data_IF_290257944577
#
_entry.id   IF_290257944577
#
_cell.length_a   1.000
_cell.length_b   1.000
_cell.length_c   1.000
_cell.angle_alpha   90.00
_cell.angle_beta   90.00
_cell.angle_gamma   90.00
#
_symmetry.space_group_name_H-M   'P 1'
#
loop_
_entity.id
_entity.type
_entity.pdbx_description
1 polymer ?
#
# COMPACT_ATOMS: atom_id res chain seq x y z
N UNK A 1 -19.12 0.05 -8.22
CA UNK A 1 -19.03 0.77 -9.83
C UNK A 1 -17.64 1.72 -10.15
N UNK A 2 -16.69 1.40 -10.11
CA UNK A 2 -15.98 2.16 -10.19
C UNK A 2 -15.22 2.51 -11.41
N UNK A 3 -16.00 3.77 -11.75
CA UNK A 3 -15.20 4.15 -13.27
C UNK A 3 -14.06 4.19 -13.43
N UNK A 4 -13.04 3.14 -13.32
CA UNK A 4 -11.60 3.31 -14.01
C UNK A 4 -11.79 3.91 -14.60
N UNK A 5 -11.23 5.20 -14.77
CA UNK A 5 -10.43 5.93 -16.19
C UNK A 5 -10.01 5.22 -16.90
N UNK A 6 -10.08 4.77 -17.56
CA UNK A 6 -9.17 4.13 -18.71
C UNK A 6 -8.64 5.08 -19.18
N UNK A 7 -6.92 5.47 -20.07
CA UNK A 7 -7.17 6.21 -20.34
C UNK A 7 -7.16 6.39 -21.78
N UNK A 8 -7.80 4.95 -22.33
CA UNK A 8 -8.18 5.00 -23.61
C UNK A 8 -9.52 5.65 -24.30
N UNK A 9 -10.32 6.31 -23.15
CA UNK A 9 -10.73 7.32 -23.24
C UNK A 9 -10.76 8.82 -23.31
N UNK A 10 -8.97 8.64 -23.01
CA UNK A 10 -8.94 10.46 -23.27
C UNK A 10 -8.04 9.80 -24.84
N UNK A 11 -8.24 10.61 -25.86
CA UNK A 11 -7.20 11.06 -27.30
C UNK A 11 -6.36 11.60 -26.73
N UNK A 12 -5.51 12.09 -25.46
CA UNK A 12 -4.41 12.40 -24.82
C UNK A 12 -3.21 11.64 -24.65
N UNK A 13 -1.96 12.06 -25.11
CA UNK A 13 -0.78 11.39 -24.54
C UNK A 13 -0.12 12.36 -23.88
N UNK A 14 0.43 12.12 -22.99
CA UNK A 14 1.32 12.56 -21.80
C UNK A 14 0.63 12.74 -20.49
N UNK A 15 -0.55 12.23 -20.21
CA UNK A 15 -1.09 12.23 -19.25
C UNK A 15 -0.26 12.07 -17.84
N UNK A 16 -0.31 12.60 -16.41
CA UNK A 16 -0.30 12.47 -15.00
C UNK A 16 -1.16 12.47 -14.33
N UNK A 17 -0.96 11.53 -13.81
CA UNK A 17 -2.57 11.47 -12.75
C UNK A 17 -2.08 12.49 -11.39
N UNK A 18 -3.32 13.00 -10.75
CA UNK A 18 -3.12 13.29 -9.54
C UNK A 18 -4.33 13.39 -8.00
N UNK A 19 -3.94 12.45 -7.32
CA UNK A 19 -4.89 12.45 -6.53
C UNK A 19 -4.70 12.75 -5.25
N UNK A 20 -5.92 12.50 -4.35
CA UNK A 20 -6.18 12.89 -2.81
C UNK A 20 -5.87 11.74 -2.01
N UNK A 21 -5.89 11.34 -1.50
CA UNK A 21 -6.20 10.64 -0.34
C UNK A 21 -5.76 11.15 1.27
N UNK A 22 -6.50 11.18 2.35
CA UNK A 22 -6.46 11.95 3.37
C UNK A 22 -5.85 11.34 4.75
N UNK A 23 -5.06 10.31 4.20
CA UNK A 23 -5.06 9.09 5.33
C UNK A 23 -3.41 8.69 4.88
N UNK A 24 -3.29 8.82 3.96
CA UNK A 24 -1.69 8.20 3.32
C UNK A 24 -1.01 9.20 2.37
N UNK A 25 0.11 9.12 2.06
CA UNK A 25 0.76 9.21 0.27
C UNK A 25 1.49 8.33 -0.51
N UNK A 26 1.27 8.19 -1.47
CA UNK A 26 1.91 6.98 -2.48
C UNK A 26 2.40 6.95 -3.81
N UNK A 27 2.95 6.54 -4.41
CA UNK A 27 2.96 6.67 -6.14
C UNK A 27 2.97 5.11 -6.55
N UNK A 28 1.74 5.71 -7.35
CA UNK A 28 1.43 4.01 -8.48
C UNK A 28 1.66 4.55 -9.15
N UNK A 29 2.01 3.05 -10.10
CA UNK A 29 2.61 3.01 -11.69
C UNK A 29 1.67 2.07 -11.88
N UNK A 30 0.47 2.45 -13.46
CA UNK A 30 -0.05 1.25 -14.55
C UNK A 30 0.57 1.08 -15.39
N UNK A 31 1.18 -0.18 -16.47
CA UNK A 31 2.07 0.09 -17.12
C UNK A 31 0.19 -0.60 -18.09
N UNK A 32 -0.82 -1.05 -17.95
CA UNK A 32 -1.59 -1.99 -18.81
C UNK A 32 -2.81 -1.30 -19.08
N UNK A 33 -2.91 -0.11 -18.62
CA UNK A 33 -4.16 0.61 -19.35
C UNK A 33 -3.88 1.89 -20.34
N UNK A 34 -2.86 2.08 -20.93
CA UNK A 34 -2.59 2.25 -21.67
C UNK A 34 -1.43 2.38 -22.52
N UNK A 35 -1.17 3.07 -23.77
CA UNK A 35 0.35 2.89 -24.34
C UNK A 35 1.52 3.26 -23.63
N UNK A 36 1.50 3.92 -22.53
CA UNK A 36 2.35 4.41 -21.87
C UNK A 36 2.22 4.13 -20.17
N UNK A 37 3.38 4.21 -19.44
CA UNK A 37 3.08 3.99 -18.08
C UNK A 37 2.31 5.13 -17.13
N UNK A 38 1.16 5.11 -16.54
CA UNK A 38 0.04 6.08 -16.36
C UNK A 38 0.99 6.14 -14.15
N UNK A 39 1.33 7.01 -14.17
CA UNK A 39 1.84 7.43 -12.96
C UNK A 39 0.63 7.75 -11.91
N UNK A 40 0.42 7.91 -10.97
CA UNK A 40 -0.89 8.16 -9.78
C UNK A 40 0.17 8.64 -8.81
N UNK A 41 0.39 10.18 -8.08
CA UNK A 41 0.65 10.23 -7.05
C UNK A 41 -0.92 10.56 -5.67
N UNK A 42 -0.80 9.72 -4.89
CA UNK A 42 -1.84 9.79 -4.09
C UNK A 42 -1.26 10.85 -2.75
N UNK A 43 -1.80 12.06 -2.46
CA UNK A 43 -1.21 12.94 -1.36
C UNK A 43 -2.33 13.70 -0.80
N UNK A 44 -2.31 13.80 0.45
CA UNK A 44 -3.26 15.04 1.03
C UNK A 44 -3.18 15.31 2.78
N UNK A 45 -2.40 14.49 2.86
CA UNK A 45 -1.93 14.09 4.48
C UNK A 45 -2.07 15.39 5.38
N UNK A 46 -2.36 16.71 5.07
CA UNK A 46 -1.33 17.66 5.33
C UNK A 46 -2.26 17.76 6.60
N UNK A 47 -3.40 17.79 7.42
CA UNK A 47 -4.38 18.03 8.42
C UNK A 47 -4.31 16.13 9.03
N UNK A 48 -4.77 15.78 8.30
CA UNK A 48 -5.21 14.58 8.61
C UNK A 48 -4.54 13.39 8.24
N UNK A 49 -3.79 12.41 8.98
CA UNK A 49 -2.68 11.30 8.31
C UNK A 49 -2.76 10.20 9.49
N UNK A 50 -2.98 9.18 8.66
CA UNK A 50 -3.33 7.72 9.80
C UNK A 50 -2.34 7.77 10.74
N UNK A 51 -1.60 8.40 10.63
CA UNK A 51 -0.08 7.97 11.88
C UNK A 51 -0.62 8.74 12.46
N UNK A 52 -0.92 10.31 12.14
CA UNK A 52 -1.19 10.98 13.58
C UNK A 52 -2.78 10.95 14.49
N UNK A 53 -3.32 10.01 13.47
CA UNK A 53 -5.29 9.55 13.74
C UNK A 53 -5.22 8.80 14.78
N UNK A 54 -4.12 8.25 14.89
CA UNK A 54 -3.54 6.81 15.96
C UNK A 54 -3.55 7.76 17.45
N UNK A 55 -3.17 6.71 18.32
CA UNK A 55 -2.27 6.72 19.74
C UNK A 55 -0.99 6.32 19.22
N UNK A 56 0.45 6.91 19.64
CA UNK A 56 1.60 6.60 19.00
C UNK A 56 2.03 5.27 19.41
N UNK A 57 1.69 4.83 20.18
CA UNK A 57 1.76 3.04 20.36
C UNK A 57 1.01 2.23 19.16
N UNK A 58 0.32 2.58 18.65
CA UNK A 58 -0.36 2.21 17.27
C UNK A 58 0.43 2.44 16.07
N UNK A 59 1.31 3.18 16.15
CA UNK A 59 1.87 4.14 14.48
C UNK A 59 2.54 2.53 13.90
N UNK A 60 4.07 2.42 14.68
CA UNK A 60 4.74 1.10 14.36
C UNK A 60 3.57 -0.06 13.98
N UNK A 61 2.14 -0.28 14.61
CA UNK A 61 0.98 -1.05 13.87
C UNK A 61 0.66 -1.15 12.27
N UNK A 62 0.40 0.12 12.43
CA UNK A 62 -0.31 0.73 11.08
C UNK A 62 1.44 0.87 10.10
N UNK A 63 2.49 0.88 10.70
CA UNK A 63 3.75 1.00 9.43
C UNK A 63 3.50 -0.79 8.89
N UNK A 64 3.36 -1.30 9.61
CA UNK A 64 3.32 -3.00 9.50
C UNK A 64 2.45 -3.32 8.79
N UNK A 65 1.04 -3.09 9.13
CA UNK A 65 -0.34 -3.51 8.09
C UNK A 65 0.15 -2.72 6.89
N UNK A 66 0.42 -1.21 6.67
CA UNK A 66 0.92 -1.14 5.28
C UNK A 66 1.91 -1.73 4.67
N UNK A 67 3.00 -2.44 4.93
CA UNK A 67 3.52 -3.28 4.21
C UNK A 67 3.03 -4.60 4.21
N UNK A 68 2.09 -5.21 5.30
CA UNK A 68 1.15 -6.57 4.80
C UNK A 68 -0.33 -6.43 3.68
N UNK A 69 -0.25 -4.99 2.94
CA UNK A 69 -1.39 -4.66 2.37
C UNK A 69 -1.35 -4.66 1.04
N UNK A 70 -1.60 -5.35 0.06
CA UNK A 70 -1.46 -5.76 -1.19
C UNK A 70 -1.30 -4.18 -2.14
N UNK A 71 -0.10 -4.57 -2.64
CA UNK A 71 -0.46 -3.31 -3.45
C UNK A 71 0.04 -3.36 -5.05
N UNK A 72 -0.27 -3.91 -6.00
CA UNK A 72 0.75 -4.39 -7.03
C UNK A 72 1.16 -2.98 -8.12
N UNK A 73 0.00 -1.97 -7.76
CA UNK A 73 0.46 -0.79 -8.72
C UNK A 73 1.31 -0.19 -7.88
N UNK A 74 1.90 -0.20 -7.19
CA UNK A 74 2.78 0.95 -5.96
C UNK A 74 4.22 0.70 -6.57
N UNK A 75 5.00 1.72 -7.01
CA UNK A 75 6.06 1.99 -6.79
C UNK A 75 7.09 1.87 -6.06
N UNK A 76 8.28 0.44 -6.05
CA UNK A 76 9.10 0.77 -4.95
C UNK A 76 10.41 1.24 -5.32
N UNK A 77 10.55 2.76 -4.55
CA UNK A 77 11.90 3.34 -5.25
C UNK A 77 12.69 2.63 -3.69
N UNK A 78 14.09 2.76 -3.91
CA UNK A 78 14.90 3.48 -2.77
C UNK A 78 15.10 4.10 -2.13
N UNK A 79 14.98 5.04 -2.55
CA UNK A 79 14.29 6.36 -1.72
C UNK A 79 13.23 6.69 -0.85
N UNK A 80 12.03 5.03 -1.17
CA UNK A 80 11.10 5.31 -0.39
C UNK A 80 11.60 5.06 1.33
N UNK A 81 11.02 6.34 2.44
CA UNK A 81 11.26 6.40 3.58
C UNK A 81 10.76 4.58 4.19
N UNK A 82 9.54 4.48 3.66
CA UNK A 82 9.82 3.06 5.35
C UNK A 82 9.05 2.01 3.73
N UNK A 83 9.82 1.12 4.35
CA UNK A 83 9.80 -0.97 3.53
C UNK A 83 8.07 -0.38 2.82
N UNK A 84 7.38 -0.20 2.88
CA UNK A 84 5.42 0.02 2.52
C UNK A 84 5.75 0.70 1.17
N UNK A 85 6.70 2.06 0.90
CA UNK A 85 6.62 2.75 0.34
C UNK A 85 5.46 3.68 0.38
N UNK A 86 4.85 3.52 1.26
CA UNK A 86 3.74 4.61 1.62
C UNK A 86 3.71 5.37 2.97
N UNK A 87 3.43 6.51 3.01
CA UNK A 87 3.67 7.71 4.05
C UNK A 87 2.22 7.89 4.68
N UNK A 88 2.49 7.23 5.81
CA UNK A 88 1.01 7.89 6.75
C UNK A 88 0.71 8.97 8.07
N UNK A 89 2.40 9.85 7.91
CA UNK A 89 2.61 11.28 8.09
C UNK A 89 1.91 12.08 7.30
N UNK A 90 1.85 13.34 8.21
CA UNK A 90 1.49 14.75 7.12
C UNK A 90 2.41 14.61 6.19
N UNK A 91 1.55 15.18 4.90
CA UNK A 91 2.75 14.91 3.48
C UNK A 91 1.63 15.88 2.71
N UNK A 92 2.56 16.32 1.27
CA UNK A 92 1.83 16.74 -0.01
C UNK A 92 2.50 16.05 -0.75
N UNK A 93 2.31 16.51 -1.87
CA UNK A 93 2.81 15.98 -3.28
C UNK A 93 3.33 16.90 -4.12
N UNK A 94 4.74 17.08 -4.82
CA UNK A 94 5.10 18.27 -5.75
C UNK A 94 5.39 17.53 -6.76
N UNK A 95 5.29 18.01 -8.27
CA UNK A 95 5.59 17.06 -9.53
C UNK A 95 6.69 18.48 -9.67
N UNK A 96 7.72 18.04 -10.27
CA UNK A 96 8.48 19.26 -11.11
C UNK A 96 9.09 18.62 -12.42
N UNK A 97 9.41 19.69 -13.18
CA UNK A 97 9.42 19.29 -14.62
C UNK A 97 10.68 19.97 -15.18
N UNK A 98 11.80 19.35 -15.11
CA UNK A 98 13.64 19.77 -15.82
C UNK A 98 13.20 19.76 -17.37
N UNK A 99 12.80 20.77 -17.59
CA UNK A 99 12.89 21.66 -19.01
C UNK A 99 14.76 21.60 -19.61
N UNK A 100 15.43 21.48 -19.09
CA UNK A 100 16.89 22.04 -19.35
C UNK A 100 17.85 20.58 -19.42
N UNK A 101 17.28 19.82 -18.68
CA UNK A 101 17.75 18.39 -18.75
C UNK A 101 17.91 17.62 -19.92
N UNK A 102 18.64 16.97 -20.62
CA UNK A 102 18.72 16.41 -21.90
C UNK A 102 18.69 15.09 -21.13
N UNK A 103 17.46 14.30 -21.85
CA UNK A 103 16.76 14.21 -22.29
C UNK A 103 15.85 14.93 -20.82
N UNK A 104 14.19 16.18 -21.18
CA UNK A 104 14.00 16.47 -20.14
C UNK A 104 13.33 15.40 -19.15
N UNK A 105 13.36 16.41 -17.60
CA UNK A 105 12.72 14.71 -16.74
C UNK A 105 11.52 15.57 -16.10
N UNK A 106 10.45 14.42 -15.48
CA UNK A 106 9.59 14.34 -14.86
C UNK A 106 9.87 13.73 -13.25
N UNK A 107 9.82 14.63 -12.44
CA UNK A 107 10.34 14.53 -10.93
C UNK A 107 9.21 14.62 -10.22
N UNK A 108 8.33 13.44 -9.55
CA UNK A 108 7.51 13.35 -8.90
C UNK A 108 8.05 13.34 -7.63
N UNK A 109 7.22 13.81 -5.96
CA UNK A 109 7.58 13.44 -5.11
C UNK A 109 6.60 13.85 -4.38
N UNK A 110 6.55 12.94 -2.99
CA UNK A 110 5.80 12.39 -1.78
C UNK A 110 6.92 13.72 -0.78
N UNK A 111 6.59 14.60 0.12
CA UNK A 111 7.31 15.83 0.81
C UNK A 111 6.24 15.49 2.21
N UNK A 112 7.12 15.90 2.95
CA UNK A 112 6.74 16.13 4.73
C UNK A 112 6.75 17.61 4.56
N UNK A 113 6.10 18.10 5.86
CA UNK A 113 5.80 19.52 5.70
C UNK A 113 6.75 20.26 6.05
N UNK A 114 8.14 19.60 5.89
CA UNK A 114 9.11 20.63 5.67
C UNK A 114 9.90 20.58 4.69
N UNK A 115 9.06 19.78 3.90
CA UNK A 115 9.71 19.85 2.20
C UNK A 115 10.84 18.61 1.85
N UNK A 116 10.98 18.20 2.92
CA UNK A 116 12.23 16.75 2.65
C UNK A 116 10.80 15.51 2.00
N UNK A 117 12.00 15.46 0.71
CA UNK A 117 11.46 14.27 0.17
C UNK A 117 11.56 12.70 1.15
N UNK A 118 10.03 12.04 0.70
CA UNK A 118 9.42 10.83 1.82
C UNK A 118 9.98 9.99 0.65
N UNK A 119 8.79 10.33 -0.81
CA UNK A 119 9.07 8.89 -1.72
C UNK A 119 8.92 9.74 -2.71
N UNK A 120 9.42 9.18 -3.92
CA UNK A 120 10.06 10.03 -5.24
C UNK A 120 10.51 8.81 -6.45
N UNK A 121 9.52 9.29 -7.51
CA UNK A 121 10.12 8.71 -8.67
C UNK A 121 10.54 10.10 -9.82
N UNK A 122 11.55 9.20 -10.57
CA UNK A 122 11.98 10.14 -11.92
C UNK A 122 12.59 9.69 -13.21
N UNK A 123 11.69 10.45 -14.15
CA UNK A 123 11.75 9.78 -15.36
C UNK A 123 11.89 10.80 -16.63
N UNK A 124 12.34 10.23 -18.00
CA UNK A 124 12.38 11.19 -18.89
C UNK A 124 10.87 11.70 -19.16
N UNK A 125 10.22 12.76 -19.55
CA UNK A 125 9.18 13.05 -20.31
C UNK A 125 9.04 12.20 -21.44
N UNK A 126 9.88 11.18 -22.05
CA UNK A 126 9.58 10.94 -23.64
C UNK A 126 9.12 9.80 -22.94
N UNK A 127 9.10 8.94 -21.60
CA UNK A 127 8.90 7.86 -20.92
C UNK A 127 6.69 7.91 -21.37
N UNK A 128 6.12 9.07 -20.97
CA UNK A 128 4.82 9.41 -20.89
C UNK A 128 4.45 9.48 -22.69
N UNK A 129 4.98 9.12 -23.71
CA UNK A 129 5.04 9.00 -25.03
C UNK A 129 4.41 7.65 -25.13
N UNK A 130 3.23 7.54 -26.02
CA UNK A 130 2.86 6.12 -26.23
C UNK A 130 4.10 5.02 -27.21
N UNK A 131 4.37 3.68 -26.64
CA UNK A 131 5.44 3.38 -27.01
C UNK A 131 4.32 1.79 -27.51
N UNK A 132 5.15 1.03 -28.17
CA UNK A 132 4.50 -0.44 -28.71
C UNK A 132 5.04 -1.35 -27.36
N UNK A 133 6.02 -1.04 -26.79
CA UNK A 133 6.54 -1.77 -25.76
C UNK A 133 5.57 -1.84 -25.03
N UNK A 134 4.43 -1.36 -24.17
CA UNK A 134 3.43 -1.75 -23.14
C UNK A 134 1.95 -1.81 -23.87
N UNK A 135 2.12 -1.87 -25.41
CA UNK A 135 0.91 -2.21 -25.69
C UNK A 135 0.79 -3.89 -25.85
N UNK A 136 1.86 -4.54 -25.73
CA UNK A 136 2.07 -5.90 -25.54
C UNK A 136 2.53 -6.56 -24.26
N UNK A 137 2.00 -6.39 -23.28
CA UNK A 137 1.97 -6.71 -22.49
C UNK A 137 1.17 -7.94 -21.47
N UNK A 138 -0.09 -7.70 -22.05
CA UNK A 138 -1.03 -8.40 -22.09
C UNK A 138 -0.78 -10.05 -22.34
N UNK A 139 0.52 -10.82 -22.27
CA UNK A 139 0.72 -12.13 -22.09
C UNK A 139 0.46 -13.38 -20.77
N UNK A 140 -0.49 -13.44 -20.38
CA UNK A 140 -0.48 -14.57 -19.51
C UNK A 140 -1.27 -14.68 -17.95
N UNK A 141 -1.47 -15.91 -17.94
CA UNK A 141 -2.10 -15.72 -16.18
C UNK A 141 -1.35 -15.45 -14.99
N UNK A 142 -0.26 -14.90 -15.18
CA UNK A 142 0.78 -14.95 -14.04
C UNK A 142 0.84 -13.61 -13.72
N UNK A 143 0.81 -13.39 -12.55
CA UNK A 143 0.87 -12.04 -11.80
C UNK A 143 2.54 -10.87 -12.53
N UNK A 144 1.43 -10.11 -12.74
CA UNK A 144 2.51 -8.89 -13.06
C UNK A 144 2.64 -7.43 -12.47
N UNK A 145 3.76 -7.11 -11.89
CA UNK A 145 3.95 -6.03 -11.02
C UNK A 145 3.45 -4.39 -12.04
N UNK A 146 2.38 -3.60 -11.50
CA UNK A 146 2.39 -2.28 -12.16
C UNK A 146 1.19 -2.84 -13.39
N UNK A 147 0.49 -3.87 -13.35
CA UNK A 147 -0.36 -4.57 -14.30
C UNK A 147 -1.32 -5.55 -13.85
N UNK A 148 -1.81 -5.61 -12.71
CA UNK A 148 -2.37 -6.67 -12.13
C UNK A 148 -3.11 -5.61 -11.45
N UNK A 149 -4.32 -5.61 -11.50
CA UNK A 149 -5.27 -5.03 -10.20
C UNK A 149 -5.41 -6.24 -8.94
N UNK A 150 -5.94 -5.17 -7.95
CA UNK A 150 -6.15 -6.13 -6.50
C UNK A 150 -7.40 -7.28 -6.70
N UNK A 151 -7.97 -6.80 -7.33
CA UNK A 151 -8.57 -7.75 -7.72
C UNK A 151 -8.46 -9.45 -8.84
N UNK A 152 -7.48 -9.39 -8.93
CA UNK A 152 -7.03 -10.18 -9.89
C UNK A 152 -5.58 -10.84 -8.88
N UNK A 153 -5.14 -10.42 -8.27
CA UNK A 153 -4.72 -11.22 -7.04
C UNK A 153 -4.90 -12.57 -6.62
N UNK A 154 -3.90 -13.53 -6.09
CA UNK A 154 -4.14 -14.77 -5.97
C UNK A 154 -5.14 -14.65 -4.69
N UNK A 155 -6.16 -15.44 -4.20
CA UNK A 155 -7.11 -15.25 -2.89
C UNK A 155 -6.35 -15.39 -1.84
N UNK A 156 -5.24 -15.77 -1.81
CA UNK A 156 -3.98 -16.07 -0.70
C UNK A 156 -3.84 -14.70 -0.01
N UNK A 157 -3.24 -13.90 -1.31
CA UNK A 157 -2.47 -12.26 -1.31
C UNK A 157 -3.48 -11.32 -0.85
N UNK A 158 -4.58 -11.48 -1.61
CA UNK A 158 -6.15 -10.47 -1.46
C UNK A 158 -6.22 -11.03 0.09
N UNK A 159 -6.43 -11.43 0.39
CA UNK A 159 -7.12 -11.92 2.11
C UNK A 159 -6.54 -12.09 2.98
N UNK A 160 -4.93 -11.72 2.80
CA UNK A 160 -3.75 -11.89 3.61
C UNK A 160 -3.93 -11.63 4.76
N UNK A 161 -4.69 -10.55 4.67
CA UNK A 161 -4.35 -9.14 5.93
C UNK A 161 -5.89 -10.15 6.91
N UNK A 162 -6.89 -10.41 6.11
CA UNK A 162 -8.36 -10.73 7.07
C UNK A 162 -7.50 -12.17 7.56
N UNK A 163 -6.53 -13.19 6.68
CA UNK A 163 -6.42 -14.82 7.28
C UNK A 163 -5.68 -14.56 8.98
N UNK A 164 -4.69 -13.14 8.69
CA UNK A 164 -4.13 -12.39 9.89
C UNK A 164 -4.64 -12.72 11.15
N UNK A 165 -6.00 -11.74 10.55
CA UNK A 165 -6.47 -11.31 11.70
C UNK A 165 -7.66 -12.13 12.19
N UNK A 166 -8.00 -13.09 11.28
CA UNK A 166 -9.04 -14.43 12.27
C UNK A 166 -8.09 -15.10 12.27
N UNK A 167 -7.28 -15.28 12.15
CA UNK A 167 -6.28 -15.96 12.55
C UNK A 167 -5.46 -16.33 14.14
N UNK A 168 -5.40 -14.75 14.36
CA UNK A 168 -4.36 -14.35 15.75
C UNK A 168 -5.95 -13.85 16.62
N UNK A 169 -7.07 -13.97 16.39
CA UNK A 169 -8.48 -14.19 17.05
C UNK A 169 -8.63 -15.68 17.48
N UNK A 170 -8.32 -16.58 16.51
CA UNK A 170 -8.39 -18.14 16.34
C UNK A 170 -7.55 -18.43 17.92
N UNK A 171 -6.82 -18.24 17.22
CA UNK A 171 -5.42 -18.58 18.66
C UNK A 171 -5.64 -18.06 20.15
N UNK A 172 -6.04 -17.09 19.92
CA UNK A 172 -6.25 -15.93 20.95
C UNK A 172 -7.49 -16.69 22.04
N UNK A 173 -8.42 -16.80 21.07
CA UNK A 173 -9.76 -17.90 21.85
C UNK A 173 -9.55 -18.88 22.00
N UNK A 174 -8.78 -19.67 21.55
CA UNK A 174 -8.06 -20.98 21.46
C UNK A 174 -7.22 -21.20 23.31
N UNK A 175 -6.29 -20.11 23.21
CA UNK A 175 -5.34 -19.59 24.37
C UNK A 175 -6.27 -19.69 25.82
N UNK A 176 -7.17 -18.78 25.64
CA UNK A 176 -7.99 -18.48 26.66
C UNK A 176 -8.91 -19.85 27.00
N UNK A 177 -9.50 -20.21 26.18
CA UNK A 177 -10.33 -21.60 26.46
C UNK A 177 -9.45 -23.04 27.34
N UNK A 178 -8.21 -22.80 26.65
CA UNK A 178 -7.32 -23.66 27.46
C UNK A 178 -6.62 -23.00 28.76
N UNK A 179 -6.81 -22.16 28.99
CA UNK A 179 -6.13 -21.56 29.94
C UNK A 179 -7.48 -21.83 31.48
N UNK A 180 -8.67 -21.23 30.63
CA UNK A 180 -9.83 -21.88 31.52
C UNK A 180 -9.84 -23.15 31.91
N UNK A 181 -9.73 -23.83 31.21
CA UNK A 181 -9.37 -25.37 31.02
C UNK A 181 -8.51 -25.82 32.25
N UNK A 182 -7.24 -25.30 32.38
CA UNK A 182 -6.44 -25.56 33.50
C UNK A 182 -6.85 -25.29 34.53
N UNK A 183 -7.24 -23.53 34.60
CA UNK A 183 -7.68 -22.76 35.88
C UNK A 183 -9.08 -24.08 36.62
N UNK A 184 -9.86 -24.58 35.65
CA UNK A 184 -10.92 -25.32 36.33
C UNK A 184 -10.28 -26.38 36.56
N UNK A 185 -9.48 -27.43 35.84
CA UNK A 185 -8.65 -28.46 36.63
C UNK A 185 -8.06 -28.56 37.59
N UNK A 186 -7.46 -27.46 37.66
CA UNK A 186 -6.39 -27.43 39.16
C UNK A 186 -7.24 -27.01 39.87
N UNK A 187 -8.53 -25.82 40.14
CA UNK A 187 -9.48 -26.34 41.24
C UNK A 187 -10.25 -27.49 41.67
N UNK A 188 -10.65 -28.40 40.87
CA UNK A 188 -11.05 -30.00 40.77
C UNK A 188 -9.97 -30.77 41.42
N UNK A 189 -9.11 -30.75 41.30
CA UNK A 189 -7.36 -31.07 41.90
C UNK A 189 -7.65 -30.57 43.19
N UNK A 190 -7.33 -29.37 43.48
CA UNK A 190 -7.52 -28.76 44.81
C UNK A 190 -8.39 -29.22 45.83
N UNK A 191 -9.68 -28.93 45.43
CA UNK A 191 -11.15 -29.39 45.99
C UNK A 191 -10.83 -31.11 46.67
N UNK A 192 -10.48 -31.86 45.76
CA UNK A 192 -10.42 -33.46 45.85
C UNK A 192 -8.98 -33.46 46.81
N UNK A 193 -8.15 -32.96 46.78
CA UNK A 193 -7.22 -32.86 47.52
C UNK A 193 -7.70 -32.44 49.16
N UNK A 194 -8.32 -31.51 48.88
CA UNK A 194 -9.60 -31.25 50.62
C UNK A 194 -10.31 -31.60 51.22
N UNK A 195 -10.67 -32.85 50.18
CA UNK A 195 -11.32 -33.98 50.73
C UNK A 195 -10.82 -35.14 51.67
N UNK A 196 -9.67 -35.26 51.33
CA UNK A 196 -8.93 -36.41 51.92
C UNK A 196 -8.26 -36.41 53.19
N UNK A 197 -7.82 -35.24 53.48
CA UNK A 197 -7.47 -34.53 54.33
C UNK A 197 -8.62 -34.37 55.44
#
# INVERSE_FOLDING_TARGET
MEHVLTADYMQRNGVLFISGDVHFGEIARFDCGAQYPLYDITSSGLTQSVENSVPAVFQSVMRLLAWLTPTPMRVFSPNCRHKSCSYGQPNFGAIEIDWNAVPPRVKIELRDLHGNSVDGVEFPISELKPSNAHANKKEGHSFEAHCSLETELPWLVRYRLALLFFGTIAVFVIAVALLVIACCSATKLFTRKCKMA
#
